data_IF_145215402650
#
_entry.id   IF_145215402650
#
_cell.length_a   1.000
_cell.length_b   1.000
_cell.length_c   1.000
_cell.angle_alpha   90.00
_cell.angle_beta   90.00
_cell.angle_gamma   90.00
#
_symmetry.space_group_name_H-M   'P 1'
#
loop_
_entity.id
_entity.type
_entity.pdbx_description
1 polymer ?
#
# COMPACT_ATOMS: atom_id res chain seq x y z
N UNK A 1 -2.93 7.77 15.29
CA UNK A 1 -2.43 7.22 14.10
C UNK A 1 -2.79 7.69 12.55
N UNK A 2 -2.32 8.08 12.07
CA UNK A 2 -3.15 8.46 10.57
C UNK A 2 -3.19 8.40 9.31
N UNK A 3 -1.18 7.65 9.54
CA UNK A 3 -0.72 7.06 8.02
C UNK A 3 0.22 6.14 8.21
N UNK A 4 0.47 5.97 7.56
CA UNK A 4 1.64 4.54 7.38
C UNK A 4 3.19 4.85 7.94
N UNK A 5 3.55 6.16 7.15
CA UNK A 5 4.89 7.35 7.71
C UNK A 5 4.44 7.42 9.07
N UNK A 6 3.45 7.75 10.30
CA UNK A 6 3.31 8.20 11.49
C UNK A 6 3.63 6.45 12.12
N UNK A 7 3.18 5.53 11.45
CA UNK A 7 3.50 3.88 12.27
C UNK A 7 4.86 3.95 12.27
N UNK A 8 5.50 4.04 10.82
CA UNK A 8 7.22 4.23 10.60
C UNK A 8 8.07 4.84 11.92
N UNK A 9 7.71 5.94 12.19
CA UNK A 9 8.16 6.86 12.88
C UNK A 9 7.90 6.35 14.31
N UNK A 10 6.96 6.23 14.66
CA UNK A 10 7.01 5.51 15.95
C UNK A 10 7.29 4.41 16.35
N UNK A 11 8.29 3.18 15.45
CA UNK A 11 8.80 2.20 15.18
C UNK A 11 10.07 2.51 15.37
N UNK A 12 10.50 3.87 14.68
CA UNK A 12 11.87 4.13 14.80
C UNK A 12 12.49 5.20 15.92
N UNK A 13 11.04 5.68 16.80
CA UNK A 13 11.19 6.25 18.09
C UNK A 13 10.87 4.84 18.77
N UNK A 14 10.63 3.73 19.08
CA UNK A 14 10.86 2.83 19.31
C UNK A 14 12.51 2.53 19.45
N UNK A 15 12.86 1.83 18.26
CA UNK A 15 14.48 1.62 18.03
C UNK A 15 15.61 2.82 18.47
N UNK A 16 15.40 3.92 18.40
CA UNK A 16 15.82 4.89 19.34
C UNK A 16 16.47 4.64 20.72
N UNK A 17 15.50 4.30 21.43
CA UNK A 17 15.79 3.58 22.65
C UNK A 17 16.64 2.51 22.93
N UNK A 18 16.90 1.78 21.81
CA UNK A 18 18.01 0.51 22.13
C UNK A 18 18.76 0.29 21.25
N UNK A 19 19.00 1.67 20.06
CA UNK A 19 19.19 1.38 19.14
C UNK A 19 20.63 2.89 19.22
N UNK A 20 21.36 3.55 18.70
CA UNK A 20 22.53 4.39 19.16
C UNK A 20 21.89 5.27 17.50
N UNK A 21 21.74 6.78 17.40
CA UNK A 21 20.84 8.00 16.59
C UNK A 21 21.91 7.18 15.56
N UNK A 22 23.47 7.03 15.73
CA UNK A 22 24.34 6.97 14.17
C UNK A 22 23.59 5.44 13.74
N UNK A 23 23.27 4.49 14.50
CA UNK A 23 23.01 2.86 13.68
C UNK A 23 21.84 3.26 13.12
N UNK A 24 20.87 4.39 13.54
CA UNK A 24 19.39 4.71 13.16
C UNK A 24 19.39 5.37 11.95
N UNK A 25 20.47 6.55 11.88
CA UNK A 25 20.78 6.80 10.44
C UNK A 25 21.33 6.65 9.11
N UNK A 26 22.10 5.33 9.69
CA UNK A 26 22.90 4.72 8.81
C UNK A 26 22.47 3.67 8.05
N UNK A 27 21.32 2.89 8.96
CA UNK A 27 20.63 2.09 8.21
C UNK A 27 18.76 1.88 7.93
N UNK A 28 18.78 2.55 8.32
CA UNK A 28 17.11 3.40 8.46
C UNK A 28 16.57 4.61 7.64
N UNK A 29 17.87 5.29 7.38
CA UNK A 29 17.50 6.53 6.59
C UNK A 29 17.00 6.38 5.02
N UNK A 30 17.10 5.24 4.32
CA UNK A 30 16.60 5.22 3.05
C UNK A 30 15.08 4.15 3.00
N UNK A 31 15.00 3.74 4.37
CA UNK A 31 13.59 2.79 4.44
C UNK A 31 12.43 3.10 4.89
N UNK A 32 11.59 3.34 3.40
CA UNK A 32 10.14 3.65 3.48
C UNK A 32 9.36 2.38 4.04
N UNK A 33 7.86 2.86 4.26
CA UNK A 33 7.25 1.76 4.04
C UNK A 33 6.08 1.79 3.14
N UNK A 34 6.27 0.66 2.70
CA UNK A 34 5.29 0.48 1.45
C UNK A 34 3.86 0.17 2.07
N UNK A 35 3.21 -0.71 2.60
CA UNK A 35 2.22 -0.97 3.24
C UNK A 35 1.65 -1.34 4.43
N UNK A 36 1.09 -1.67 5.16
CA UNK A 36 0.89 -2.79 6.34
C UNK A 36 -0.37 -3.65 5.99
N UNK A 37 -0.02 -4.72 5.87
CA UNK A 37 -0.94 -5.57 5.69
C UNK A 37 -1.54 -5.92 7.17
N UNK A 38 -2.78 -7.13 7.44
CA UNK A 38 -3.22 -7.50 8.50
C UNK A 38 -2.34 -8.68 9.46
N UNK A 39 -1.47 -8.62 8.65
CA UNK A 39 0.12 -9.43 9.29
C UNK A 39 1.28 -9.46 9.19
N UNK A 40 1.82 -8.59 8.16
CA UNK A 40 2.35 -7.39 8.18
C UNK A 40 3.22 -6.57 7.73
N UNK A 41 3.91 -5.73 8.35
CA UNK A 41 4.56 -4.54 7.65
C UNK A 41 5.62 -4.62 6.67
N UNK A 42 5.44 -3.89 5.15
CA UNK A 42 5.82 -4.03 4.40
C UNK A 42 6.77 -2.74 4.27
N UNK A 43 8.51 -3.13 4.43
CA UNK A 43 9.08 -2.15 4.21
C UNK A 43 10.24 -1.88 3.02
N UNK A 44 10.32 -0.93 2.28
CA UNK A 44 11.58 -0.78 0.71
C UNK A 44 12.59 0.05 1.69
N UNK A 45 13.58 -1.00 0.83
CA UNK A 45 15.17 -0.14 0.87
C UNK A 45 16.11 -0.22 0.06
N UNK A 46 16.06 0.54 -1.03
CA UNK A 46 16.40 0.80 -2.73
C UNK A 46 18.36 -0.08 -2.39
N UNK A 47 18.65 -0.30 -1.30
CA UNK A 47 20.29 -0.81 -1.28
C UNK A 47 19.79 -2.27 -0.70
N UNK A 48 20.40 -3.00 -1.48
CA UNK A 48 20.30 -4.61 -1.55
C UNK A 48 21.16 -5.01 -0.03
N UNK A 49 22.34 -4.36 -0.13
CA UNK A 49 23.16 -4.68 1.19
C UNK A 49 22.46 -3.91 2.60
N UNK A 50 22.30 -3.07 2.52
CA UNK A 50 21.27 -2.51 3.64
C UNK A 50 20.32 -3.42 4.15
N UNK A 51 19.63 -3.32 3.28
CA UNK A 51 18.34 -4.85 3.37
C UNK A 51 18.69 -6.02 4.16
N UNK A 52 19.99 -6.67 3.59
CA UNK A 52 19.97 -7.87 3.52
C UNK A 52 20.43 -7.87 5.65
N UNK A 53 21.16 -6.41 6.11
CA UNK A 53 22.00 -6.31 6.64
C UNK A 53 20.52 -6.27 8.06
N UNK A 54 20.10 -5.08 7.64
CA UNK A 54 18.68 -5.18 8.52
C UNK A 54 17.73 -6.48 8.49
N UNK A 55 17.27 -6.98 7.11
CA UNK A 55 17.13 -8.71 7.53
C UNK A 55 17.39 -9.41 8.94
N UNK A 56 18.71 -9.46 8.94
CA UNK A 56 19.54 -10.64 9.83
C UNK A 56 19.54 -10.05 11.12
N UNK A 57 20.06 -8.44 11.29
CA UNK A 57 19.90 -7.58 12.51
C UNK A 57 19.13 -7.10 13.53
N UNK A 58 18.33 -6.53 12.10
CA UNK A 58 17.19 -5.54 13.39
C UNK A 58 15.81 -5.81 13.31
N UNK A 59 15.42 -7.03 12.54
CA UNK A 59 13.97 -7.64 11.81
C UNK A 59 13.76 -7.75 13.95
N UNK A 60 14.14 -8.71 14.25
CA UNK A 60 13.60 -8.48 16.10
C UNK A 60 13.45 -7.67 16.80
N UNK A 61 13.85 -6.65 16.36
CA UNK A 61 14.00 -5.66 17.11
C UNK A 61 12.81 -4.69 16.37
N UNK A 62 12.55 -4.77 14.85
CA UNK A 62 11.50 -3.75 14.47
C UNK A 62 10.27 -4.87 15.11
N UNK A 63 10.51 -6.12 14.84
CA UNK A 63 9.33 -6.94 15.53
C UNK A 63 8.75 -6.63 17.14
N UNK A 64 9.82 -6.59 17.66
CA UNK A 64 9.70 -6.23 19.17
C UNK A 64 8.54 -4.84 19.38
N UNK A 65 9.52 -3.52 18.67
CA UNK A 65 8.68 -2.55 18.52
C UNK A 65 7.36 -2.78 17.99
N UNK A 66 6.81 -3.09 17.18
CA UNK A 66 5.59 -3.24 16.39
C UNK A 66 4.27 -3.91 17.51
N UNK A 67 5.19 -5.45 18.08
CA UNK A 67 4.35 -5.40 19.09
C UNK A 67 4.32 -4.57 20.20
N UNK A 68 5.15 -4.05 20.78
CA UNK A 68 4.58 -2.67 22.06
C UNK A 68 3.73 -1.70 21.32
N UNK A 69 3.66 -1.55 20.00
CA UNK A 69 2.60 -0.39 19.41
C UNK A 69 1.14 -1.01 19.20
N UNK A 70 1.19 -2.56 18.53
CA UNK A 70 0.02 -3.10 17.79
C UNK A 70 -0.59 -3.95 19.31
N UNK A 71 0.59 -4.51 19.92
CA UNK A 71 0.03 -6.03 20.75
C UNK A 71 -0.34 -6.74 20.19
N UNK A 72 0.33 -7.23 18.59
CA UNK A 72 0.06 -7.93 17.63
C UNK A 72 1.48 -8.81 17.09
N UNK A 73 1.79 -9.79 17.14
CA UNK A 73 2.97 -10.17 16.52
C UNK A 73 2.70 -10.11 14.90
N UNK A 74 3.72 -8.89 14.23
CA UNK A 74 3.33 -8.51 12.85
C UNK A 74 4.28 -8.79 12.19
N UNK A 75 4.77 -9.51 11.13
CA UNK A 75 6.04 -10.10 9.76
C UNK A 75 6.21 -8.67 9.49
N UNK A 76 7.50 -8.61 9.37
CA UNK A 76 8.37 -7.77 8.33
C UNK A 76 9.01 -7.92 7.29
N UNK A 77 8.12 -7.53 6.15
CA UNK A 77 9.26 -7.27 4.85
C UNK A 77 9.70 -6.68 4.58
N UNK A 78 10.88 -7.02 3.99
CA UNK A 78 11.51 -5.76 3.26
C UNK A 78 12.13 -6.17 1.74
N UNK A 79 11.49 -5.49 1.18
CA UNK A 79 11.68 -5.42 -0.43
C UNK A 79 12.71 -4.40 -1.08
N UNK A 80 13.57 -5.15 -1.99
CA UNK A 80 14.50 -4.08 -2.74
C UNK A 80 13.78 -3.34 -3.84
N UNK A 81 14.28 -2.61 -4.97
CA UNK A 81 13.51 -2.17 -5.98
C UNK A 81 13.25 -3.04 -6.78
N UNK A 82 13.80 -4.27 -7.13
CA UNK A 82 13.40 -5.40 -7.83
C UNK A 82 12.13 -6.18 -7.28
N UNK A 83 12.09 -6.24 -6.48
CA UNK A 83 11.14 -7.03 -5.59
C UNK A 83 10.15 -5.60 -5.31
N UNK A 84 9.94 -4.48 -5.17
CA UNK A 84 8.71 -3.57 -5.17
C UNK A 84 8.44 -3.14 -6.44
N UNK A 85 8.93 -3.51 -7.47
CA UNK A 85 8.25 -3.49 -8.96
C UNK A 85 7.70 -4.50 -9.38
N UNK A 86 8.03 -5.61 -8.78
CA UNK A 86 7.89 -7.05 -8.42
C UNK A 86 6.15 -7.14 -7.72
N UNK A 87 6.45 -6.44 -6.72
CA UNK A 87 5.29 -5.82 -5.56
C UNK A 87 3.92 -5.40 -6.10
N UNK A 88 4.36 -3.96 -6.74
CA UNK A 88 3.15 -3.17 -7.51
C UNK A 88 2.82 -3.92 -8.44
N UNK A 89 3.32 -4.86 -9.48
CA UNK A 89 2.84 -5.46 -9.82
C UNK A 89 2.08 -6.81 -9.79
N UNK A 90 2.45 -7.49 -8.28
CA UNK A 90 1.60 -8.31 -7.89
C UNK A 90 0.89 -7.51 -6.58
N UNK A 91 -0.74 -6.99 -6.79
CA UNK A 91 -1.21 -6.47 -5.53
C UNK A 91 -1.64 -8.33 -4.82
N UNK A 92 -0.88 -8.00 -3.62
CA UNK A 92 -1.21 -9.28 -2.72
C UNK A 92 -3.00 -9.52 -2.36
N UNK A 93 -3.33 -10.28 -2.60
CA UNK A 93 -4.54 -10.91 -2.97
C UNK A 93 -5.64 -10.10 -1.74
N UNK A 94 -5.99 -8.96 -1.69
CA UNK A 94 -7.09 -8.68 -1.49
C UNK A 94 -8.14 -9.59 -2.28
N UNK A 95 -9.10 -11.02 -1.28
CA UNK A 95 -9.84 -11.38 -2.41
C UNK A 95 -10.78 -10.81 -3.18
N UNK A 96 -10.63 -9.40 -3.56
CA UNK A 96 -10.99 -8.53 -4.32
C UNK A 96 -10.27 -7.83 -5.29
N UNK A 97 -9.03 -8.43 -5.95
CA UNK A 97 -7.89 -7.95 -6.84
C UNK A 97 -8.02 -8.68 -7.99
N UNK A 98 -8.43 -8.07 -9.11
CA UNK A 98 -7.71 -8.46 -10.37
C UNK A 98 -8.08 -9.98 -11.43
N UNK A 99 -8.26 -10.85 -10.27
CA UNK A 99 -8.91 -12.28 -11.08
C UNK A 99 -10.19 -12.39 -11.77
N UNK A 100 -11.05 -10.89 -11.08
CA UNK A 100 -12.03 -10.09 -11.66
C UNK A 100 -11.95 -9.40 -12.71
N UNK A 101 -10.79 -9.00 -13.10
CA UNK A 101 -10.53 -7.51 -13.90
C UNK A 101 -11.34 -7.82 -15.49
N UNK A 102 -11.40 -9.01 -15.38
CA UNK A 102 -11.96 -9.33 -16.64
C UNK A 102 -13.66 -8.76 -16.66
N UNK A 103 -14.13 -9.41 -15.17
CA UNK A 103 -15.57 -8.78 -14.86
C UNK A 103 -15.94 -7.37 -14.42
N UNK A 104 -14.51 -6.51 -14.39
CA UNK A 104 -14.93 -5.19 -14.26
C UNK A 104 -14.28 -4.19 -15.52
N UNK A 105 -15.01 -4.40 -16.80
CA UNK A 105 -14.82 -3.28 -17.89
C UNK A 105 -15.94 -2.29 -18.08
N UNK A 106 -15.59 -1.59 -18.87
CA UNK A 106 -16.32 -0.34 -19.20
C UNK A 106 -17.49 -1.14 -20.03
N UNK A 107 -17.27 -2.02 -20.74
CA UNK A 107 -18.06 -3.28 -21.50
C UNK A 107 -19.42 -4.02 -20.53
N UNK A 108 -19.04 -3.99 -19.37
CA UNK A 108 -20.17 -4.73 -18.13
C UNK A 108 -20.76 -3.41 -17.38
N UNK A 109 -19.98 -2.49 -17.27
CA UNK A 109 -20.08 -1.51 -16.77
C UNK A 109 -21.98 -1.21 -16.66
N UNK A 110 -23.07 -1.31 -15.81
CA UNK A 110 -24.34 -1.37 -16.15
C UNK A 110 -24.32 0.66 -15.89
N UNK A 111 -24.75 1.35 -17.18
CA UNK A 111 -24.66 2.46 -17.37
C UNK A 111 -26.35 3.29 -17.05
N UNK A 112 -26.72 3.93 -16.13
CA UNK A 112 -28.09 4.21 -16.01
C UNK A 112 -28.04 5.66 -16.11
N UNK A 113 -28.97 6.42 -15.66
CA UNK A 113 -28.79 8.17 -15.66
C UNK A 113 -28.15 8.78 -15.23
N UNK A 114 -27.97 7.81 -13.43
CA UNK A 114 -27.27 8.92 -12.35
C UNK A 114 -25.68 8.57 -12.42
N UNK A 115 -25.88 7.50 -13.27
CA UNK A 115 -24.03 7.15 -13.38
C UNK A 115 -23.37 7.62 -14.72
N UNK A 116 -24.42 7.78 -15.84
CA UNK A 116 -23.64 8.11 -17.22
C UNK A 116 -22.45 9.24 -16.91
N UNK A 117 -22.83 10.39 -16.48
CA UNK A 117 -21.35 11.71 -16.44
C UNK A 117 -20.41 10.85 -15.36
N UNK A 118 -20.12 10.01 -15.03
CA UNK A 118 -19.46 9.17 -13.91
C UNK A 118 -18.61 8.20 -14.97
N UNK A 119 -19.14 7.61 -15.35
CA UNK A 119 -19.03 6.76 -16.67
C UNK A 119 -18.26 7.16 -17.64
N UNK A 120 -18.91 8.13 -18.47
CA UNK A 120 -18.38 9.14 -19.77
C UNK A 120 -16.92 9.53 -19.13
N UNK A 121 -16.57 10.67 -18.10
CA UNK A 121 -15.47 10.65 -17.52
C UNK A 121 -14.33 9.70 -17.10
N UNK A 122 -14.86 8.48 -16.62
CA UNK A 122 -13.65 7.74 -16.28
C UNK A 122 -13.22 6.96 -17.75
N UNK A 123 -14.21 6.95 -18.69
CA UNK A 123 -13.79 6.39 -20.08
C UNK A 123 -12.70 7.42 -20.81
N UNK A 124 -13.15 8.79 -20.76
CA UNK A 124 -12.93 9.79 -20.76
C UNK A 124 -10.53 9.98 -20.17
N UNK A 125 -10.70 9.75 -19.07
CA UNK A 125 -9.74 9.55 -18.04
C UNK A 125 -8.76 8.29 -19.05
N UNK A 126 -9.15 7.34 -18.84
CA UNK A 126 -8.77 6.00 -19.87
C UNK A 126 -8.16 6.39 -20.78
N UNK A 127 -8.84 6.49 -21.65
CA UNK A 127 -8.46 6.84 -23.30
C UNK A 127 -7.54 8.18 -23.38
N UNK A 128 -7.62 8.79 -22.49
CA UNK A 128 -6.67 10.28 -22.57
C UNK A 128 -6.03 10.65 -21.28
N UNK A 129 -5.15 9.80 -20.38
CA UNK A 129 -4.48 9.89 -18.92
C UNK A 129 -4.12 11.42 -19.25
N UNK A 130 -4.17 12.37 -17.39
CA UNK A 130 -4.09 13.87 -17.70
C UNK A 130 -4.51 14.77 -18.70
N UNK A 131 -5.68 14.37 -19.43
CA UNK A 131 -6.58 14.97 -20.12
C UNK A 131 -7.72 16.28 -19.27
N UNK A 132 -8.89 16.52 -19.71
CA UNK A 132 -9.56 17.49 -19.43
C UNK A 132 -10.17 16.91 -17.77
N UNK A 133 -10.26 15.81 -17.56
CA UNK A 133 -10.57 15.37 -16.08
C UNK A 133 -9.47 14.74 -15.25
N UNK A 134 -8.31 15.93 -14.70
CA UNK A 134 -7.28 15.23 -13.94
C UNK A 134 -7.29 16.05 -12.66
N UNK A 135 -7.14 15.64 -11.44
CA UNK A 135 -7.77 14.41 -10.97
C UNK A 135 -9.49 14.25 -11.44
N UNK A 136 -9.94 12.87 -11.74
CA UNK A 136 -11.11 12.58 -11.40
C UNK A 136 -11.40 12.01 -10.10
N UNK A 137 -12.59 12.79 -9.34
CA UNK A 137 -13.21 12.19 -8.02
C UNK A 137 -14.56 11.65 -8.85
N UNK A 138 -14.69 10.54 -8.15
CA UNK A 138 -15.97 9.90 -8.25
C UNK A 138 -16.55 9.53 -6.53
N UNK A 139 -17.88 10.28 -6.19
CA UNK A 139 -18.37 10.00 -5.17
C UNK A 139 -19.69 9.55 -5.52
N UNK A 140 -20.43 8.95 -3.51
CA UNK A 140 -21.64 8.97 -3.88
C UNK A 140 -22.21 8.63 -2.79
N UNK A 141 -23.40 8.49 -2.50
CA UNK A 141 -23.81 7.94 -0.94
C UNK A 141 -23.41 6.33 -0.77
N UNK A 142 -23.11 5.92 0.49
CA UNK A 142 -22.73 5.29 1.18
C UNK A 142 -23.51 3.57 0.55
N UNK A 143 -23.91 2.44 0.35
CA UNK A 143 -24.51 1.53 -0.10
C UNK A 143 -24.99 1.84 -1.59
N UNK A 144 -24.65 2.27 -2.82
CA UNK A 144 -24.72 2.54 -3.63
C UNK A 144 -23.21 1.73 -4.37
N UNK A 145 -23.67 0.41 -4.59
CA UNK A 145 -22.74 -0.79 -5.54
C UNK A 145 -23.36 0.05 -6.73
N UNK A 146 -22.37 0.91 -7.44
CA UNK A 146 -22.19 0.92 -8.82
C UNK A 146 -21.41 0.13 -9.44
N UNK A 147 -22.53 -0.63 -10.04
CA UNK A 147 -22.08 -2.09 -11.02
C UNK A 147 -21.79 -3.67 -11.02
N UNK A 148 -22.37 -3.60 -9.42
CA UNK A 148 -22.52 -4.75 -8.79
C UNK A 148 -24.14 -5.33 -9.58
N UNK A 149 -24.25 -5.79 -10.54
CA UNK A 149 -26.09 -6.65 -10.61
C UNK A 149 -25.52 -7.68 -10.82
N UNK A 150 -26.26 -8.36 -9.24
CA UNK A 150 -26.06 -10.35 -9.24
C UNK A 150 -27.56 -10.66 -9.92
N UNK A 151 -26.57 -11.10 -10.72
CA UNK A 151 -27.65 -12.11 -12.16
C UNK A 151 -28.07 -13.49 -11.22
#
# INVERSE_FOLDING_TARGET
>A
MNSLSDVWKTVLDRLKKQLSDTTINTWFDEVTVVTMEDSALVLHCGNVFKKSTIEKRFVPQIKEALRDIFSSDLEVKLLDDEQLAAYHGVRPDHPDTLADSEAFTFETYVVGPQNKMAYAAARSVAEKPAGSFNPLFIYGDSGLEIGRAHV
#
